data_IF_070570305271
#
_entry.id   IF_070570305271
#
_cell.length_a   1.000
_cell.length_b   1.000
_cell.length_c   1.000
_cell.angle_alpha   90.00
_cell.angle_beta   90.00
_cell.angle_gamma   90.00
#
_symmetry.space_group_name_H-M   'P 1'
#
loop_
_entity.id
_entity.type
_entity.pdbx_description
1 polymer ?
#
# COMPACT_ATOMS: atom_id res chain seq x y z
N UNK A 1 4.90 -15.59 -7.68
CA UNK A 1 3.80 -15.96 -6.76
C UNK A 1 4.82 -15.79 -5.28
N UNK A 2 5.36 -14.78 -5.34
CA UNK A 2 6.55 -15.41 -4.31
C UNK A 2 5.72 -15.73 -2.78
N UNK A 3 5.23 -15.00 -1.95
CA UNK A 3 4.55 -15.34 -1.16
C UNK A 3 3.70 -16.96 -0.92
N UNK A 4 3.31 -16.49 -2.17
CA UNK A 4 1.97 -18.46 -1.55
C UNK A 4 3.49 -19.47 -2.20
N UNK A 5 4.52 -18.84 -2.99
CA UNK A 5 5.44 -20.04 -3.12
C UNK A 5 6.27 -20.94 -2.15
N UNK A 6 6.49 -19.65 -1.18
CA UNK A 6 7.61 -19.99 0.01
C UNK A 6 6.89 -20.38 1.23
N UNK A 7 5.61 -19.68 1.15
CA UNK A 7 4.81 -20.20 2.29
C UNK A 7 4.83 -21.68 3.20
N UNK A 8 4.53 -22.31 1.98
CA UNK A 8 4.70 -24.06 2.16
C UNK A 8 5.71 -24.63 2.21
N UNK A 9 6.90 -23.94 2.07
CA UNK A 9 8.38 -24.43 2.13
C UNK A 9 9.31 -23.42 3.18
N UNK A 10 8.92 -22.47 3.20
CA UNK A 10 9.69 -21.54 4.49
C UNK A 10 8.46 -20.54 5.21
N UNK A 11 7.94 -21.17 6.37
CA UNK A 11 6.75 -20.74 6.92
C UNK A 11 7.11 -19.26 7.39
N UNK A 12 8.69 -19.70 7.92
CA UNK A 12 9.38 -18.48 8.90
C UNK A 12 9.77 -17.18 8.48
N UNK A 13 10.05 -17.21 7.19
CA UNK A 13 10.39 -16.47 5.85
C UNK A 13 9.29 -15.13 5.74
N UNK A 14 7.84 -16.33 5.49
CA UNK A 14 6.73 -15.82 5.66
C UNK A 14 6.35 -15.03 6.39
N UNK A 15 6.38 -15.12 7.47
CA UNK A 15 5.89 -14.83 8.56
C UNK A 15 6.86 -13.80 8.70
N UNK A 16 7.87 -13.37 8.38
CA UNK A 16 8.99 -12.76 8.82
C UNK A 16 8.48 -11.41 8.50
N UNK A 17 8.00 -11.38 7.29
CA UNK A 17 7.47 -10.22 6.27
C UNK A 17 6.32 -9.96 6.61
N UNK A 18 5.23 -10.80 7.10
CA UNK A 18 3.95 -10.70 7.32
C UNK A 18 3.26 -9.02 7.23
N UNK A 19 4.15 -7.97 8.39
CA UNK A 19 3.25 -6.88 8.78
C UNK A 19 4.13 -6.26 7.49
N UNK A 20 5.16 -6.41 7.00
CA UNK A 20 5.44 -5.67 5.43
C UNK A 20 4.43 -5.51 4.66
N UNK A 21 4.37 -6.74 4.31
CA UNK A 21 3.18 -7.40 3.01
C UNK A 21 1.90 -6.97 3.41
N UNK A 22 1.23 -6.73 4.56
CA UNK A 22 -0.10 -5.95 5.26
C UNK A 22 0.27 -4.53 4.82
N UNK A 23 1.02 -3.81 5.08
CA UNK A 23 1.68 -2.79 5.11
C UNK A 23 1.36 -2.08 3.17
N UNK A 24 2.12 -2.84 2.59
CA UNK A 24 1.93 -3.10 1.22
C UNK A 24 0.83 -3.01 0.64
N UNK A 25 0.21 -4.04 0.63
CA UNK A 25 -1.11 -4.42 0.52
C UNK A 25 -2.17 -3.20 1.07
N UNK A 26 -2.20 -3.11 1.91
CA UNK A 26 -2.90 -1.57 2.71
C UNK A 26 -2.58 -0.19 1.39
N UNK A 27 -1.64 -0.41 1.66
CA UNK A 27 -0.88 1.23 0.36
C UNK A 27 -1.50 0.72 -0.64
N UNK A 28 -1.36 0.33 -1.65
CA UNK A 28 -1.69 -0.03 -3.04
C UNK A 28 -3.29 -0.48 -2.98
N UNK A 29 -3.68 -0.79 -2.06
CA UNK A 29 -5.29 -1.23 -2.12
C UNK A 29 -6.18 0.44 -1.61
N UNK A 30 -5.19 1.13 -0.58
CA UNK A 30 -5.49 2.59 -0.71
C UNK A 30 -5.51 3.68 -1.91
N UNK A 31 -4.29 3.30 -2.53
CA UNK A 31 -3.68 4.09 -3.30
C UNK A 31 -5.48 3.95 -4.96
N UNK A 32 -5.63 2.38 -5.08
CA UNK A 32 -6.54 2.26 -5.90
C UNK A 32 -7.71 3.23 -5.47
N UNK A 33 -8.63 2.89 -4.36
CA UNK A 33 -9.43 3.58 -3.78
C UNK A 33 -9.76 4.68 -4.43
N UNK A 34 -8.12 5.46 -3.82
CA UNK A 34 -8.18 6.97 -3.82
C UNK A 34 -8.39 7.45 -5.11
N UNK A 35 -7.23 6.46 -6.56
CA UNK A 35 -7.56 6.85 -7.83
C UNK A 35 -9.23 6.69 -8.13
N UNK A 36 -9.71 5.64 -8.08
CA UNK A 36 -11.40 5.82 -7.99
C UNK A 36 -11.90 6.97 -7.98
N UNK A 37 -11.88 7.04 -6.38
CA UNK A 37 -12.91 8.14 -5.77
C UNK A 37 -12.21 9.96 -7.00
N UNK A 38 -11.10 9.75 -7.34
CA UNK A 38 -10.49 10.65 -7.88
C UNK A 38 -11.37 11.11 -9.14
N UNK A 39 -11.60 9.82 -10.10
CA UNK A 39 -12.10 9.80 -11.30
C UNK A 39 -13.73 10.29 -11.18
N UNK A 40 -14.07 9.26 -10.26
CA UNK A 40 -15.93 9.84 -10.05
C UNK A 40 -15.85 11.60 -9.48
N UNK A 41 -15.06 11.92 -9.01
CA UNK A 41 -14.82 12.85 -8.43
C UNK A 41 -14.95 14.18 -9.03
N UNK A 42 -14.41 13.86 -10.19
CA UNK A 42 -14.50 14.64 -12.02
C UNK A 42 -15.53 14.43 -12.52
N UNK A 43 -15.99 13.65 -12.64
CA UNK A 43 -17.24 12.72 -13.18
C UNK A 43 -18.51 14.16 -12.92
N UNK A 44 -18.47 13.97 -11.48
CA UNK A 44 -19.39 14.33 -10.67
C UNK A 44 -19.22 16.16 -10.82
N UNK A 45 -18.33 16.67 -10.76
CA UNK A 45 -17.94 17.74 -11.26
C UNK A 45 -19.19 18.41 -12.39
N UNK A 46 -19.03 18.21 -13.41
CA UNK A 46 -19.93 18.23 -14.50
C UNK A 46 -21.81 18.27 -14.20
N UNK A 47 -21.77 17.95 -13.23
CA UNK A 47 -23.24 17.58 -12.55
C UNK A 47 -23.97 18.89 -12.42
N UNK A 48 -25.36 19.31 -12.51
CA UNK A 48 -26.34 20.36 -12.03
C UNK A 48 -26.60 19.83 -10.37
N UNK A 49 -25.83 21.05 -9.48
CA UNK A 49 -26.18 21.19 -8.30
C UNK A 49 -24.70 20.51 -7.46
N UNK A 50 -23.91 20.06 -8.32
CA UNK A 50 -22.29 19.98 -7.52
C UNK A 50 -21.69 20.61 -6.39
N UNK A 51 -21.73 19.63 -5.65
CA UNK A 51 -20.76 20.31 -4.31
C UNK A 51 -19.21 20.09 -4.76
N UNK A 52 -18.99 21.47 -5.88
CA UNK A 52 -17.40 21.58 -6.37
C UNK A 52 -16.11 21.90 -5.63
N UNK A 53 -16.81 22.29 -4.22
CA UNK A 53 -15.59 22.37 -2.66
C UNK A 53 -15.05 21.08 -2.82
N UNK A 54 -16.06 20.09 -2.10
CA UNK A 54 -16.49 18.90 -1.67
C UNK A 54 -15.20 17.81 -2.56
N UNK A 55 -15.93 18.37 -4.05
CA UNK A 55 -14.88 17.07 -4.90
C UNK A 55 -13.62 17.51 -5.90
N UNK A 56 -13.42 19.37 -5.16
CA UNK A 56 -12.08 19.55 -5.64
C UNK A 56 -11.32 19.29 -4.79
N UNK A 57 -11.37 19.25 -3.32
CA UNK A 57 -11.12 18.62 -1.93
C UNK A 57 -10.88 16.70 -2.24
N UNK A 58 -11.68 16.10 -2.82
CA UNK A 58 -11.23 14.80 -3.05
C UNK A 58 -10.20 14.55 -3.89
N UNK A 59 -10.17 15.85 -5.20
CA UNK A 59 -9.32 15.26 -5.93
C UNK A 59 -7.93 15.90 -5.53
N UNK A 60 -8.17 16.31 -4.21
CA UNK A 60 -6.48 17.17 -3.58
C UNK A 60 -5.80 15.32 -2.71
N UNK A 61 -6.87 15.10 -2.24
CA UNK A 61 -7.03 14.43 -1.05
C UNK A 61 -6.18 12.79 -1.59
N UNK A 62 -6.64 12.28 -2.71
CA UNK A 62 -6.15 11.46 -3.96
C UNK A 62 -4.90 11.91 -3.86
N UNK A 63 -4.27 12.99 -4.78
CA UNK A 63 -3.14 13.25 -5.26
C UNK A 63 -2.30 13.37 -4.05
N UNK A 64 -2.64 13.31 -3.08
CA UNK A 64 -1.95 13.41 -2.08
C UNK A 64 -1.42 11.85 -1.68
N UNK A 65 -2.38 11.58 -1.63
CA UNK A 65 -1.89 9.83 -1.40
C UNK A 65 -0.93 9.06 -2.36
N UNK A 66 -1.25 9.85 -3.80
CA UNK A 66 -0.69 8.86 -4.34
C UNK A 66 0.87 9.50 -4.97
N UNK A 67 1.15 10.71 -4.00
CA UNK A 67 2.52 11.31 -4.22
C UNK A 67 3.17 11.17 -3.00
N UNK A 68 2.51 10.87 -1.88
CA UNK A 68 3.48 11.16 -0.96
C UNK A 68 3.11 9.38 0.02
N UNK A 69 2.26 8.48 -0.09
CA UNK A 69 1.67 7.43 0.65
C UNK A 69 2.01 6.41 -0.42
N UNK A 70 1.56 6.10 -1.69
CA UNK A 70 1.73 5.34 -2.56
C UNK A 70 3.58 4.82 -3.13
N UNK A 71 4.37 5.70 -3.14
CA UNK A 71 5.69 5.37 -3.58
C UNK A 71 6.39 4.43 -2.36
N UNK A 72 5.88 4.60 -0.91
CA UNK A 72 6.25 3.56 0.17
C UNK A 72 6.21 2.24 -0.77
N UNK A 73 5.10 1.97 -1.34
CA UNK A 73 4.75 0.36 -1.79
C UNK A 73 5.53 -0.13 -2.48
N UNK A 74 6.81 0.66 -3.20
CA UNK A 74 8.17 0.08 -3.77
C UNK A 74 8.85 -0.31 -2.84
N UNK A 75 9.12 0.67 -1.91
CA UNK A 75 10.13 -0.13 -0.95
C UNK A 75 9.73 -1.17 -0.26
N UNK A 76 8.63 -1.24 0.34
CA UNK A 76 7.37 -2.44 0.87
C UNK A 76 7.20 -3.82 0.02
N UNK A 77 7.71 -3.61 -1.18
CA UNK A 77 7.35 -4.29 -2.05
C UNK A 77 9.21 -5.15 -2.17
N UNK A 78 10.35 -4.40 -1.78
CA UNK A 78 11.64 -4.73 -1.78
C UNK A 78 11.37 -5.46 -0.42
N UNK A 79 10.84 -4.86 1.13
CA UNK A 79 11.08 -5.49 2.01
C UNK A 79 10.12 -6.73 2.02
N UNK A 80 9.30 -7.34 1.61
CA UNK A 80 8.55 -8.53 0.97
C UNK A 80 9.21 -9.28 0.70
N UNK A 81 9.95 -8.75 -0.48
CA UNK A 81 10.71 -9.95 -1.47
C UNK A 81 11.98 -10.70 -1.02
N UNK A 82 12.96 -9.30 -0.26
CA UNK A 82 14.25 -9.63 0.59
C UNK A 82 14.90 -9.45 1.97
N UNK A 83 13.28 -9.04 2.52
CA UNK A 83 13.99 -8.57 3.95
C UNK A 83 13.77 -10.00 5.23
N UNK A 84 13.38 -10.85 4.74
CA UNK A 84 13.29 -12.39 5.78
C UNK A 84 14.44 -12.80 6.40
N UNK A 85 15.56 -12.88 5.55
CA UNK A 85 16.83 -13.26 5.55
C UNK A 85 17.19 -12.30 7.26
N UNK A 86 17.67 -10.70 6.61
CA UNK A 86 17.73 -10.08 7.48
C UNK A 86 17.24 -10.18 8.98
N UNK A 87 15.32 -10.46 8.82
CA UNK A 87 14.71 -10.54 9.96
C UNK A 87 15.32 -11.98 11.21
N UNK A 88 15.19 -13.19 10.10
CA UNK A 88 15.80 -14.25 10.82
C UNK A 88 17.01 -14.50 11.14
N UNK A 89 18.08 -13.52 10.66
CA UNK A 89 19.69 -13.77 11.08
C UNK A 89 19.69 -12.65 12.74
N UNK A 90 18.91 -12.13 13.40
CA UNK A 90 18.90 -11.54 13.91
C UNK A 90 18.74 -12.66 15.89
N UNK A 91 19.81 -12.35 16.42
CA UNK A 91 20.05 -13.06 17.47
C UNK A 91 18.80 -12.65 18.51
N UNK A 92 18.08 -12.88 19.24
CA UNK A 92 16.76 -12.71 19.96
C UNK A 92 17.65 -12.26 21.46
N UNK A 93 18.87 -13.05 21.64
CA UNK A 93 19.55 -12.78 23.05
C UNK A 93 20.07 -11.03 23.18
N UNK A 94 20.37 -10.33 21.85
CA UNK A 94 20.54 -9.02 21.55
C UNK A 94 19.91 -7.76 21.98
N UNK A 95 18.84 -8.25 22.15
CA UNK A 95 17.50 -7.53 22.46
C UNK A 95 17.14 -7.52 23.96
#
# INVERSE_FOLDING_TARGET
HWLVDHYRREPEAAAAVAVPYLKLFGTVGGGWLMARAALIARERMGEPGADRKFLEAKLATARFYLEHLLPQARALAQTVTGGAASTLALDPAAF
#
